data_IF_213532956770
#
_entry.id   IF_213532956770
#
_cell.length_a   1.000
_cell.length_b   1.000
_cell.length_c   1.000
_cell.angle_alpha   90.00
_cell.angle_beta   90.00
_cell.angle_gamma   90.00
#
_symmetry.space_group_name_H-M   'P 1'
#
loop_
_entity.id
_entity.type
_entity.pdbx_description
1 polymer ?
#
# COMPACT_ATOMS: atom_id res chain seq x y z
N UNK A 1 8.82 -7.07 22.24
CA UNK A 1 7.28 -6.64 21.54
C UNK A 1 7.20 -6.99 20.43
N UNK A 2 6.00 -7.55 19.89
CA UNK A 2 5.55 -7.26 18.75
C UNK A 2 5.52 -6.23 18.07
N UNK A 3 6.22 -6.13 16.43
CA UNK A 3 6.30 -5.40 15.86
C UNK A 3 5.00 -4.85 15.12
N UNK A 4 5.08 -3.37 15.29
CA UNK A 4 3.90 -2.89 14.75
C UNK A 4 4.07 -3.28 12.93
N UNK A 5 2.94 -3.83 12.81
CA UNK A 5 2.68 -4.37 11.28
C UNK A 5 2.16 -2.65 10.60
N UNK A 6 2.68 -2.53 9.37
CA UNK A 6 2.50 -0.78 8.50
C UNK A 6 2.55 -0.98 7.60
N UNK A 7 1.59 -0.98 6.38
CA UNK A 7 1.37 -1.19 5.18
C UNK A 7 3.03 -0.19 4.52
N UNK A 8 3.37 -0.93 3.08
CA UNK A 8 4.76 -0.45 3.06
C UNK A 8 4.26 0.97 1.93
N UNK A 9 5.00 1.99 2.03
CA UNK A 9 4.87 3.27 1.38
C UNK A 9 4.69 2.69 0.03
N UNK A 10 5.16 1.57 -0.56
CA UNK A 10 5.21 1.81 -1.89
C UNK A 10 3.72 1.19 -2.14
N UNK A 11 2.65 0.96 -1.74
CA UNK A 11 1.60 1.21 -1.82
C UNK A 11 0.83 2.27 -2.35
N UNK A 12 0.98 3.15 -1.79
CA UNK A 12 0.66 4.58 -1.84
C UNK A 12 1.71 5.51 -3.16
N UNK A 13 2.48 5.07 -3.55
CA UNK A 13 3.00 5.45 -4.65
C UNK A 13 2.70 5.06 -5.73
N UNK A 14 2.36 3.36 -6.09
CA UNK A 14 1.54 2.35 -7.19
C UNK A 14 0.89 3.24 -7.06
N UNK A 15 -0.49 3.46 -6.29
CA UNK A 15 -1.85 4.11 -6.64
C UNK A 15 -1.60 5.23 -7.40
N UNK A 16 -0.68 6.08 -6.64
CA UNK A 16 -0.85 7.72 -6.87
C UNK A 16 -0.30 7.68 -8.38
N UNK A 17 0.63 6.92 -8.71
CA UNK A 17 1.34 6.68 -10.10
C UNK A 17 0.34 6.53 -11.10
N UNK A 18 -0.80 5.30 -10.87
CA UNK A 18 -2.03 4.83 -11.81
C UNK A 18 -2.65 6.22 -11.57
N UNK A 19 -3.14 6.57 -10.54
CA UNK A 19 -4.12 7.62 -10.90
C UNK A 19 -3.94 8.96 -11.62
N UNK A 20 -2.06 9.26 -11.25
CA UNK A 20 -2.00 10.60 -11.95
C UNK A 20 -1.46 10.15 -13.20
N UNK A 21 -0.56 9.17 -13.69
CA UNK A 21 -0.37 8.63 -15.01
C UNK A 21 -1.56 8.18 -15.85
N UNK A 22 -2.21 7.37 -15.32
CA UNK A 22 -3.12 6.39 -16.32
C UNK A 22 -4.70 7.28 -16.30
N UNK A 23 -4.89 7.08 -14.73
CA UNK A 23 -6.31 7.16 -14.74
C UNK A 23 -6.72 8.96 -15.29
N UNK A 24 -6.22 9.91 -14.72
CA UNK A 24 -6.53 11.07 -15.07
C UNK A 24 -6.50 11.53 -16.62
N UNK A 25 -5.28 10.85 -17.05
CA UNK A 25 -5.03 10.98 -18.48
C UNK A 25 -6.63 10.28 -19.22
N UNK A 26 -7.00 8.80 -19.10
CA UNK A 26 -8.00 8.21 -19.59
C UNK A 26 -9.23 9.02 -19.09
N UNK A 27 -9.34 10.08 -18.17
CA UNK A 27 -11.09 10.68 -17.52
C UNK A 27 -11.10 11.58 -18.04
N UNK A 28 -10.05 12.53 -19.13
CA UNK A 28 -9.78 13.69 -19.86
C UNK A 28 -10.73 14.86 -18.77
N UNK A 29 -10.17 15.83 -19.42
CA UNK A 29 -10.14 17.01 -18.85
C UNK A 29 -11.39 17.95 -18.49
N UNK A 30 -12.63 17.62 -19.11
CA UNK A 30 -14.16 17.83 -19.14
C UNK A 30 -15.00 16.93 -18.19
N UNK A 31 -14.83 15.52 -18.09
CA UNK A 31 -15.42 15.22 -17.43
C UNK A 31 -15.52 14.95 -15.90
N UNK A 32 -16.93 14.52 -15.70
CA UNK A 32 -17.06 15.06 -13.83
C UNK A 32 -16.20 13.66 -13.12
N UNK A 33 -15.65 12.77 -13.80
CA UNK A 33 -15.13 11.88 -12.62
C UNK A 33 -13.28 12.83 -12.74
N UNK A 34 -12.90 13.49 -13.13
CA UNK A 34 -11.71 14.31 -13.28
C UNK A 34 -11.33 15.04 -11.68
N UNK A 35 -12.80 15.45 -10.84
CA UNK A 35 -12.28 16.01 -9.86
C UNK A 35 -12.47 15.41 -9.03
N UNK A 36 -13.30 13.54 -8.94
CA UNK A 36 -13.29 12.78 -7.84
C UNK A 36 -11.68 11.67 -8.24
N UNK A 37 -11.29 11.94 -9.38
CA UNK A 37 -9.77 11.02 -9.16
C UNK A 37 -8.47 12.04 -8.53
N UNK A 38 -8.64 13.47 -8.66
CA UNK A 38 -8.32 14.06 -8.19
C UNK A 38 -8.45 14.35 -6.66
N UNK A 39 -9.36 14.30 -6.02
CA UNK A 39 -9.97 13.88 -4.61
C UNK A 39 -9.40 12.98 -3.72
N UNK A 40 -8.90 11.71 -5.53
CA UNK A 40 -8.65 10.55 -4.76
C UNK A 40 -6.87 10.56 -3.90
N UNK A 41 -6.60 11.43 -5.19
CA UNK A 41 -4.98 11.74 -5.47
C UNK A 41 -4.85 12.38 -3.82
N UNK A 42 -5.37 13.59 -3.64
CA UNK A 42 -5.48 14.55 -2.19
C UNK A 42 -5.71 13.52 -1.26
N UNK A 43 -6.65 12.51 -0.92
CA UNK A 43 -6.74 11.88 0.27
C UNK A 43 -5.52 11.01 0.26
N UNK A 44 -4.84 10.35 -0.85
CA UNK A 44 -3.75 9.26 -0.54
C UNK A 44 -2.72 9.68 -0.15
N UNK A 45 -2.46 11.09 -0.71
CA UNK A 45 -1.09 11.97 0.22
C UNK A 45 -1.55 12.51 1.54
N UNK A 46 -2.55 12.77 1.47
CA UNK A 46 -2.85 12.84 3.06
C UNK A 46 -2.71 11.71 3.97
N UNK A 47 -3.07 10.71 3.14
CA UNK A 47 -3.06 9.49 3.75
C UNK A 47 -1.56 8.63 4.18
N UNK A 48 -0.62 9.01 3.47
CA UNK A 48 0.43 9.13 3.46
C UNK A 48 1.47 9.80 4.27
N UNK A 49 1.09 11.45 4.51
CA UNK A 49 1.47 11.86 5.42
C UNK A 49 1.01 11.32 7.06
N UNK A 50 -0.49 11.20 7.25
CA UNK A 50 -0.49 10.81 8.11
C UNK A 50 0.20 9.48 8.67
N UNK A 51 0.07 8.38 7.91
CA UNK A 51 1.17 7.10 8.04
C UNK A 51 2.65 7.36 8.80
N UNK A 52 3.50 8.35 8.01
CA UNK A 52 4.65 9.02 8.21
C UNK A 52 4.24 9.52 9.71
N UNK A 53 3.27 10.37 10.26
CA UNK A 53 3.40 10.76 11.61
C UNK A 53 2.96 9.66 12.35
N UNK A 54 2.53 8.90 11.93
CA UNK A 54 2.22 7.47 12.72
C UNK A 54 3.63 6.52 13.44
N UNK A 55 4.76 6.65 11.68
CA UNK A 55 5.70 5.93 12.11
C UNK A 55 6.35 6.89 13.12
N UNK A 56 6.63 7.99 12.68
CA UNK A 56 8.04 8.70 14.15
C UNK A 56 7.16 8.81 15.23
N UNK A 57 5.68 8.77 15.47
CA UNK A 57 5.31 8.72 16.60
C UNK A 57 5.24 7.04 17.27
N UNK A 58 6.00 6.05 16.69
CA UNK A 58 5.99 4.38 16.77
C UNK A 58 7.58 4.65 17.24
N UNK A 59 8.50 5.28 16.67
CA UNK A 59 9.89 5.68 16.53
C UNK A 59 10.20 6.13 17.81
N UNK A 60 9.61 7.28 17.92
CA UNK A 60 9.88 7.91 19.54
C UNK A 60 9.54 7.52 21.04
N UNK A 61 8.60 6.27 20.41
CA UNK A 61 7.67 5.09 21.39
C UNK A 61 8.78 3.94 21.82
N UNK A 62 10.26 3.80 20.99
CA UNK A 62 10.99 2.98 20.82
C UNK A 62 10.02 1.38 20.34
N UNK A 63 8.89 1.73 19.84
CA UNK A 63 8.16 0.44 19.15
C UNK A 63 8.74 -0.15 17.52
N UNK A 64 9.11 -1.07 17.87
CA UNK A 64 9.26 -1.91 16.33
C UNK A 64 8.22 -1.87 15.28
N UNK A 65 8.62 -1.46 13.85
CA UNK A 65 7.59 -1.31 12.89
C UNK A 65 8.32 -2.49 11.49
N UNK A 66 7.21 -3.02 11.08
CA UNK A 66 7.43 -4.11 10.60
C UNK A 66 6.98 -3.46 9.21
N UNK A 67 7.09 -3.29 7.75
CA UNK A 67 6.54 -3.13 7.10
C UNK A 67 5.88 -4.11 6.11
N UNK A 68 4.29 -4.43 5.52
CA UNK A 68 4.15 -5.01 4.76
C UNK A 68 3.46 -4.86 3.68
N UNK A 69 3.69 -5.67 2.61
CA UNK A 69 3.59 -5.84 1.05
C UNK A 69 2.24 -6.39 1.01
N UNK A 70 2.00 -7.16 1.55
CA UNK A 70 1.02 -7.94 1.41
C UNK A 70 0.40 -8.54 3.06
N UNK A 71 -0.91 -8.92 2.60
CA UNK A 71 -1.62 -9.66 4.10
C UNK A 71 -1.04 -11.31 4.15
N UNK A 72 -0.35 -11.71 3.50
CA UNK A 72 0.17 -12.61 2.79
C UNK A 72 1.58 -13.12 3.53
N UNK A 73 1.56 -12.75 5.09
CA UNK A 73 2.86 -13.21 5.74
C UNK A 73 2.92 -14.92 5.85
N UNK A 74 3.79 -15.35 5.18
CA UNK A 74 4.09 -16.78 6.07
C UNK A 74 4.36 -16.90 6.82
N UNK A 75 4.02 -16.40 7.94
CA UNK A 75 4.35 -17.11 9.41
C UNK A 75 5.29 -18.03 9.40
N UNK A 76 6.05 -18.05 10.24
CA UNK A 76 7.42 -19.32 10.03
C UNK A 76 6.60 -20.65 10.34
N UNK A 77 5.08 -20.13 11.42
CA UNK A 77 4.81 -21.30 11.81
C UNK A 77 3.78 -22.48 11.03
N UNK A 78 3.14 -21.57 9.56
CA UNK A 78 2.68 -22.50 8.16
C UNK A 78 3.75 -23.29 7.97
N UNK A 79 4.39 -23.87 8.27
CA UNK A 79 4.70 -25.01 7.44
C UNK A 79 3.73 -25.06 5.77
N UNK A 80 4.30 -25.31 4.36
CA UNK A 80 4.39 -24.95 3.51
C UNK A 80 3.82 -26.54 3.45
N UNK A 81 2.53 -26.30 2.77
CA UNK A 81 1.78 -27.34 2.53
C UNK A 81 2.30 -27.57 1.20
N UNK A 82 3.20 -28.30 0.62
CA UNK A 82 3.84 -28.77 -0.55
C UNK A 82 2.41 -28.41 -1.75
N UNK A 83 1.72 -28.15 -2.08
CA UNK A 83 0.70 -27.55 -3.03
C UNK A 83 0.93 -26.77 -3.83
N UNK A 84 1.69 -25.94 -3.80
CA UNK A 84 1.81 -24.66 -4.98
C UNK A 84 2.85 -24.65 -5.53
N UNK A 85 2.90 -25.68 -5.87
CA UNK A 85 4.32 -25.69 -6.99
C UNK A 85 3.64 -26.93 -8.37
N UNK A 86 2.27 -27.03 -8.29
CA UNK A 86 1.74 -27.63 -9.45
C UNK A 86 0.50 -27.16 -10.51
N UNK A 87 1.40 -25.76 -10.70
CA UNK A 87 0.35 -24.26 -11.44
C UNK A 87 1.00 -24.17 -12.16
N UNK A 88 2.54 -24.43 -12.89
CA UNK A 88 3.30 -23.74 -14.09
C UNK A 88 3.87 -25.28 -14.67
N UNK A 89 2.90 -25.84 -15.48
CA UNK A 89 3.03 -26.83 -16.75
C UNK A 89 1.59 -27.19 -17.10
N UNK A 90 1.65 -26.15 -18.19
CA UNK A 90 1.02 -26.62 -19.32
C UNK A 90 0.88 -25.72 -20.41
#
# INVERSE_FOLDING_TARGET
MEPIPLPSHIHYELLLQLLERQTIVAVGRQSPAQAQVQQLIITLRKALALQKQLEENCERRNQPIEYRWSLNSLTPDQEIPNTVLSLQKE
#
